data_IF_535565396877
#
_entry.id   IF_535565396877
#
_cell.length_a   1.000
_cell.length_b   1.000
_cell.length_c   1.000
_cell.angle_alpha   90.00
_cell.angle_beta   90.00
_cell.angle_gamma   90.00
#
_symmetry.space_group_name_H-M   'P 1'
#
loop_
_entity.id
_entity.type
_entity.pdbx_description
1 polymer ?
#
# COMPACT_ATOMS: atom_id res chain seq x y z
N UNK A 1 -16.16 -2.06 -1.74
CA UNK A 1 -14.57 -1.80 -1.34
C UNK A 1 -13.85 -0.59 -1.63
N UNK A 2 -13.78 0.39 -0.56
CA UNK A 2 -13.33 1.68 -0.94
C UNK A 2 -11.86 2.03 0.33
N UNK A 3 -10.74 2.73 -0.44
CA UNK A 3 -9.62 2.94 0.50
C UNK A 3 -9.92 4.00 1.17
N UNK A 4 -9.63 4.20 2.86
CA UNK A 4 -9.96 5.21 3.56
C UNK A 4 -9.15 6.33 3.42
N UNK A 5 -8.18 5.68 2.91
CA UNK A 5 -7.05 7.46 2.82
C UNK A 5 -6.10 6.95 1.09
N UNK A 6 -5.95 7.96 0.38
CA UNK A 6 -5.04 7.97 -0.34
C UNK A 6 -3.72 9.10 -0.29
N UNK A 7 -2.72 9.03 -0.07
CA UNK A 7 -1.55 9.77 -0.54
C UNK A 7 -0.76 9.22 -1.19
N UNK A 8 -0.08 11.03 -1.89
CA UNK A 8 0.75 10.71 -2.64
C UNK A 8 2.13 11.76 -2.76
N UNK A 9 3.02 11.20 -2.82
CA UNK A 9 4.24 12.01 -2.63
C UNK A 9 5.07 12.56 -3.36
N UNK A 10 5.62 13.62 -3.45
CA UNK A 10 6.55 13.63 -4.57
C UNK A 10 7.68 13.55 -4.16
N UNK A 11 8.67 12.59 -4.54
CA UNK A 11 10.12 12.08 -4.14
C UNK A 11 11.46 12.90 -4.71
N UNK A 12 10.85 13.24 -6.23
CA UNK A 12 11.99 13.58 -6.91
C UNK A 12 10.95 14.48 -7.99
N UNK A 13 11.38 14.88 -9.09
CA UNK A 13 11.04 15.56 -10.18
C UNK A 13 10.30 14.85 -11.06
N UNK A 14 10.33 13.77 -11.58
CA UNK A 14 10.42 12.42 -11.84
C UNK A 14 10.12 10.91 -11.00
N UNK A 15 9.73 11.29 -9.95
CA UNK A 15 9.75 9.93 -8.86
C UNK A 15 8.28 10.38 -7.93
N UNK A 16 7.06 9.66 -7.83
CA UNK A 16 6.11 9.83 -6.83
C UNK A 16 5.78 8.55 -6.54
N UNK A 17 5.45 8.40 -5.13
CA UNK A 17 4.60 6.89 -4.59
C UNK A 17 3.60 7.53 -3.96
N UNK A 18 2.77 6.65 -4.17
CA UNK A 18 1.44 6.51 -3.80
C UNK A 18 1.25 5.83 -2.86
N UNK A 19 0.25 6.17 -2.05
CA UNK A 19 0.23 4.98 -0.20
C UNK A 19 -1.60 5.03 -0.31
N UNK A 20 -1.85 3.81 -0.79
CA UNK A 20 -3.34 3.86 -0.51
C UNK A 20 -3.50 2.69 0.55
N UNK A 21 -4.22 3.36 1.65
CA UNK A 21 -4.76 2.55 3.22
C UNK A 21 -6.06 2.34 3.40
N UNK A 22 -6.33 1.23 3.37
CA UNK A 22 -7.72 0.90 3.66
C UNK A 22 -7.96 -0.05 5.35
N UNK A 23 -8.70 0.71 5.73
CA UNK A 23 -8.80 0.27 7.26
C UNK A 23 -9.95 -0.98 7.51
N UNK A 24 -10.09 -1.75 8.29
CA UNK A 24 -11.06 -2.69 8.34
C UNK A 24 -11.57 -3.21 6.88
N UNK A 25 -10.37 -3.92 6.35
CA UNK A 25 -10.86 -4.51 5.28
C UNK A 25 -11.79 -5.80 4.85
N UNK A 26 -12.97 -6.00 4.27
CA UNK A 26 -13.56 -7.08 4.40
C UNK A 26 -13.22 -8.48 4.25
N UNK A 27 -12.42 -9.01 4.85
CA UNK A 27 -11.33 -10.14 4.98
C UNK A 27 -11.57 -10.05 6.30
N UNK A 28 -11.94 -11.17 6.81
CA UNK A 28 -12.31 -11.36 8.07
C UNK A 28 -10.87 -11.59 9.26
N UNK A 29 -9.70 -12.02 8.24
CA UNK A 29 -8.33 -11.95 9.07
C UNK A 29 -7.63 -10.94 8.82
N UNK A 30 -7.61 -10.00 7.91
CA UNK A 30 -7.23 -8.85 7.69
C UNK A 30 -7.72 -7.68 8.61
N UNK A 31 -6.89 -7.06 9.32
CA UNK A 31 -7.30 -6.07 9.91
C UNK A 31 -7.23 -4.38 8.81
N UNK A 32 -6.31 -4.58 8.51
CA UNK A 32 -5.86 -3.15 7.68
C UNK A 32 -4.98 -3.69 6.22
N UNK A 33 -4.73 -2.82 5.21
CA UNK A 33 -4.51 -3.10 4.04
C UNK A 33 -3.46 -1.78 4.02
N UNK A 34 -2.13 -1.75 3.42
CA UNK A 34 -1.22 -0.57 2.65
C UNK A 34 -0.58 -1.31 1.21
N UNK A 35 -1.22 -0.09 0.62
CA UNK A 35 -0.67 -1.05 -0.92
C UNK A 35 0.50 0.62 -1.44
N UNK A 36 1.47 0.44 -1.69
CA UNK A 36 2.30 1.18 -2.14
C UNK A 36 2.59 1.26 -3.59
N UNK A 37 2.82 2.04 -4.03
CA UNK A 37 3.38 2.13 -5.59
C UNK A 37 4.19 2.88 -6.06
N UNK A 38 5.16 3.02 -6.25
CA UNK A 38 6.48 3.73 -7.02
C UNK A 38 6.47 3.97 -8.35
N UNK A 39 6.10 5.52 -9.00
CA UNK A 39 5.97 5.95 -9.89
C UNK A 39 7.02 6.47 -10.45
N UNK A 40 7.61 6.39 -11.60
CA UNK A 40 8.84 7.25 -12.67
C UNK A 40 8.21 7.53 -13.82
N UNK A 41 8.88 8.86 -14.13
CA UNK A 41 8.26 9.76 -15.12
C UNK A 41 9.82 9.48 -16.39
N UNK A 42 9.87 8.93 -17.17
CA UNK A 42 10.65 8.61 -18.58
C UNK A 42 10.08 8.86 -19.31
N UNK A 43 10.50 10.20 -20.13
CA UNK A 43 10.30 10.82 -21.38
C UNK A 43 8.48 11.61 -21.36
N UNK A 44 8.40 12.06 -20.17
CA UNK A 44 7.09 12.19 -20.41
C UNK A 44 5.99 11.44 -20.00
N UNK A 45 6.43 9.72 -19.87
CA UNK A 45 5.43 8.95 -19.54
C UNK A 45 5.75 8.19 -18.30
N UNK A 46 4.78 8.10 -17.37
CA UNK A 46 4.67 7.80 -15.95
C UNK A 46 4.24 5.84 -16.16
N UNK A 47 5.45 5.87 -15.20
CA UNK A 47 5.16 4.51 -15.36
C UNK A 47 5.15 3.55 -14.02
N UNK A 48 5.09 2.16 -13.60
CA UNK A 48 5.27 1.36 -12.43
C UNK A 48 6.80 0.88 -12.16
N UNK A 49 7.38 1.42 -11.08
CA UNK A 49 8.73 1.18 -11.16
C UNK A 49 8.63 0.00 -9.73
N UNK A 50 7.97 -0.06 -8.95
CA UNK A 50 7.60 -0.47 -7.75
C UNK A 50 6.29 -0.30 -7.34
N UNK A 51 5.95 -1.86 -7.03
CA UNK A 51 4.38 -2.30 -5.83
C UNK A 51 4.78 -3.37 -5.29
N UNK A 52 3.80 -2.62 -3.90
CA UNK A 52 3.75 -3.77 -3.14
C UNK A 52 2.45 -3.30 -2.40
N UNK A 53 2.37 -4.70 -1.36
CA UNK A 53 1.90 -4.39 -0.27
C UNK A 53 1.88 -4.93 0.88
N UNK A 54 1.32 -4.65 2.26
CA UNK A 54 1.32 -4.99 3.83
C UNK A 54 0.09 -5.03 3.87
N UNK A 55 -0.12 -5.47 5.12
CA UNK A 55 -1.25 -6.04 6.32
C UNK A 55 -0.92 -6.27 7.72
N UNK A 56 -2.29 -5.66 8.04
CA UNK A 56 -1.76 -5.73 9.78
C UNK A 56 -3.11 -7.29 9.95
N UNK A 57 -3.00 -8.02 10.78
CA UNK A 57 -3.70 -9.18 10.92
C UNK A 57 -4.78 -8.68 12.26
N UNK A 58 -5.91 -9.74 12.23
CA UNK A 58 -6.36 -9.95 13.80
C UNK A 58 -5.78 -10.97 14.52
N UNK A 59 -5.35 -11.96 14.07
CA UNK A 59 -5.08 -13.06 14.73
C UNK A 59 -3.43 -13.21 14.36
N UNK A 60 -2.58 -12.30 14.95
CA UNK A 60 -1.07 -12.05 14.54
C UNK A 60 -1.01 -12.05 16.06
N UNK A 61 0.26 -13.01 16.50
CA UNK A 61 1.03 -12.31 18.14
C UNK A 61 1.89 -11.19 17.87
N UNK A 62 1.94 -10.74 16.50
CA UNK A 62 3.08 -9.58 15.93
C UNK A 62 1.18 -8.41 15.69
N UNK A 63 1.59 -7.57 16.21
CA UNK A 63 0.68 -6.09 15.86
C UNK A 63 1.23 -5.36 15.03
N UNK A 64 1.79 -5.32 14.05
CA UNK A 64 2.54 -4.76 12.90
C UNK A 64 2.00 -5.07 11.96
N UNK A 65 2.76 -4.43 10.64
CA UNK A 65 2.63 -4.07 9.52
C UNK A 65 3.30 -5.67 8.60
N UNK A 66 2.83 -6.68 7.98
CA UNK A 66 3.23 -7.61 7.42
C UNK A 66 3.27 -8.19 5.88
N UNK A 67 3.96 -8.79 5.44
CA UNK A 67 4.10 -8.97 4.02
C UNK A 67 3.26 -10.13 3.42
N UNK A 68 3.19 -10.98 4.59
CA UNK A 68 3.04 -12.47 4.15
C UNK A 68 0.88 -12.56 4.12
N UNK A 69 0.63 -13.95 3.99
CA UNK A 69 -1.15 -13.52 4.63
C UNK A 69 -1.00 -13.68 5.82
N UNK A 70 -2.09 -13.59 6.74
CA UNK A 70 -2.76 -13.18 8.25
C UNK A 70 -3.12 -15.09 8.34
N UNK A 71 -2.83 -15.59 9.32
CA UNK A 71 -3.30 -16.90 9.81
C UNK A 71 -4.59 -16.78 10.48
#
# INVERSE_FOLDING_TARGET
YSPDLVMAFTTADDHVTVVIISENAPDDSIKDQEVRVDLVSENGIWRVEWAGYRQRCYRNNYDGWITGRCP
#
